data_IF_602901245837
#
_entry.id   IF_602901245837
#
_cell.length_a   1.000
_cell.length_b   1.000
_cell.length_c   1.000
_cell.angle_alpha   90.00
_cell.angle_beta   90.00
_cell.angle_gamma   90.00
#
_symmetry.space_group_name_H-M   'P 1'
#
loop_
_entity.id
_entity.type
_entity.pdbx_description
1 polymer ?
#
# COMPACT_ATOMS: atom_id res chain seq x y z
N UNK A 1 35.02 -44.19 52.26
CA UNK A 1 35.14 -43.50 51.94
C UNK A 1 34.89 -43.55 50.16
N UNK A 2 34.36 -42.25 49.92
CA UNK A 2 33.83 -41.25 48.50
C UNK A 2 33.86 -42.39 47.38
N UNK A 3 32.96 -42.64 46.04
CA UNK A 3 32.41 -41.35 45.73
C UNK A 3 31.47 -41.77 44.52
N UNK A 4 29.69 -41.55 44.51
CA UNK A 4 29.30 -40.96 43.32
C UNK A 4 29.85 -40.52 42.70
N UNK A 5 29.50 -40.87 41.14
CA UNK A 5 29.98 -40.10 40.33
C UNK A 5 28.76 -40.57 39.20
N UNK A 6 27.58 -40.65 38.97
CA UNK A 6 27.31 -39.13 38.83
C UNK A 6 26.75 -38.96 37.01
N UNK A 7 25.62 -39.77 36.55
CA UNK A 7 25.16 -39.85 35.19
C UNK A 7 25.61 -38.26 34.84
N UNK A 8 25.64 -37.63 33.55
CA UNK A 8 25.66 -36.69 32.34
C UNK A 8 25.40 -37.23 31.15
N UNK A 9 24.42 -37.17 30.21
CA UNK A 9 24.23 -37.37 28.83
C UNK A 9 24.49 -35.57 28.75
N UNK A 10 25.76 -35.40 27.47
CA UNK A 10 25.56 -34.60 26.49
C UNK A 10 24.10 -34.23 26.27
N UNK A 11 23.24 -33.55 26.92
CA UNK A 11 22.53 -32.52 25.96
C UNK A 11 22.53 -32.41 24.91
N UNK A 12 22.63 -32.64 23.62
CA UNK A 12 22.59 -32.14 21.98
C UNK A 12 21.28 -31.32 22.47
N UNK A 13 21.41 -30.01 22.85
CA UNK A 13 20.71 -28.55 22.62
C UNK A 13 21.02 -27.86 21.29
N UNK A 14 20.00 -29.21 20.40
CA UNK A 14 19.66 -28.17 19.13
C UNK A 14 18.60 -27.29 19.67
N UNK A 15 19.63 -26.02 19.63
CA UNK A 15 18.24 -24.78 19.36
C UNK A 15 17.83 -24.54 18.16
N UNK A 16 17.20 -25.23 17.64
CA UNK A 16 16.14 -24.71 16.57
C UNK A 16 15.62 -23.41 17.31
N UNK A 17 16.69 -22.41 16.34
CA UNK A 17 16.06 -21.08 16.47
C UNK A 17 15.08 -21.52 14.97
N UNK A 18 14.06 -21.71 15.57
CA UNK A 18 12.67 -21.21 15.25
C UNK A 18 12.50 -19.79 14.88
N UNK A 19 12.94 -19.21 14.20
CA UNK A 19 12.75 -17.93 13.21
C UNK A 19 10.99 -17.82 13.59
N UNK A 20 10.70 -17.19 14.82
CA UNK A 20 9.72 -16.87 14.70
C UNK A 20 9.12 -16.02 13.39
N UNK A 21 8.53 -16.52 12.57
CA UNK A 21 8.55 -15.91 11.16
C UNK A 21 6.76 -14.91 11.41
N UNK A 22 7.65 -13.52 12.21
CA UNK A 22 6.29 -12.57 12.65
C UNK A 22 5.30 -12.79 11.98
N UNK A 23 4.20 -13.33 11.94
CA UNK A 23 3.10 -12.67 11.37
C UNK A 23 2.35 -11.67 11.14
N UNK A 24 2.27 -10.86 10.65
CA UNK A 24 1.48 -9.50 10.35
C UNK A 24 -0.08 -9.85 10.05
N UNK A 25 -1.06 -9.03 10.98
CA UNK A 25 -2.44 -9.10 10.73
C UNK A 25 -2.54 -8.21 9.72
N UNK A 26 -3.26 -8.39 8.35
CA UNK A 26 -3.51 -7.66 7.53
C UNK A 26 -5.11 -7.76 8.05
N UNK A 27 -5.51 -6.40 8.37
CA UNK A 27 -6.72 -6.03 8.30
C UNK A 27 -7.56 -7.09 9.82
N UNK A 28 -6.67 -7.85 10.74
CA UNK A 28 -7.44 -8.64 12.12
C UNK A 28 -7.52 -9.95 11.21
N UNK A 29 -6.53 -10.39 10.14
CA UNK A 29 -6.30 -11.80 9.83
C UNK A 29 -4.70 -12.28 9.49
N UNK A 30 -4.62 -13.14 10.50
CA UNK A 30 -2.97 -13.62 10.30
C UNK A 30 -2.89 -14.13 8.82
N UNK A 31 -2.45 -13.41 8.48
CA UNK A 31 -2.15 -13.85 6.73
C UNK A 31 -0.75 -13.17 5.98
N UNK A 32 -0.16 -12.32 6.61
CA UNK A 32 1.25 -11.77 5.96
C UNK A 32 2.54 -12.26 6.76
N UNK A 33 3.34 -11.88 6.28
CA UNK A 33 4.58 -11.85 6.45
C UNK A 33 4.94 -10.55 6.59
N UNK A 34 6.02 -9.17 7.53
CA UNK A 34 6.34 -8.27 7.25
C UNK A 34 7.91 -8.20 6.92
N UNK A 35 8.42 -7.93 5.83
CA UNK A 35 9.41 -8.13 4.90
C UNK A 35 10.67 -6.45 4.53
N UNK A 36 11.58 -6.70 4.98
CA UNK A 36 12.72 -5.47 4.47
C UNK A 36 13.30 -5.59 3.20
N UNK A 37 12.51 -6.80 2.52
CA UNK A 37 13.16 -7.12 1.32
C UNK A 37 12.94 -6.28 0.02
N UNK A 38 11.94 -5.52 0.21
CA UNK A 38 11.40 -4.19 -0.27
C UNK A 38 11.71 -2.70 -0.37
N UNK A 39 12.27 -2.84 0.73
CA UNK A 39 12.52 -1.33 0.90
C UNK A 39 13.69 -0.95 1.14
N UNK A 40 14.43 0.04 0.31
CA UNK A 40 15.55 0.27 0.26
C UNK A 40 16.02 0.61 1.13
N UNK A 41 15.29 1.38 2.07
CA UNK A 41 15.88 2.46 3.14
C UNK A 41 16.32 1.52 4.47
N UNK A 42 15.89 0.22 4.96
CA UNK A 42 16.31 -0.23 5.65
C UNK A 42 17.50 -0.79 5.12
N UNK A 43 18.41 -0.90 4.16
CA UNK A 43 19.89 -1.23 4.34
C UNK A 43 20.87 -0.48 4.39
N UNK A 44 20.45 0.88 4.83
CA UNK A 44 21.50 1.94 5.11
C UNK A 44 21.72 1.62 6.75
N UNK A 45 23.54 1.04 6.21
CA UNK A 45 24.28 0.73 7.07
C UNK A 45 24.24 1.60 8.22
N UNK A 46 24.34 1.82 9.60
CA UNK A 46 24.85 2.63 10.24
C UNK A 46 25.61 3.69 10.37
N UNK A 47 25.91 4.65 9.29
CA UNK A 47 27.23 5.39 9.39
C UNK A 47 27.45 5.52 7.92
N UNK A 48 26.45 6.24 7.21
CA UNK A 48 26.86 7.11 5.73
C UNK A 48 27.36 6.25 4.24
N UNK A 49 27.23 5.26 4.10
CA UNK A 49 27.34 4.15 2.96
C UNK A 49 26.24 3.18 2.76
N UNK A 50 25.15 4.47 1.79
CA UNK A 50 24.05 3.78 1.52
C UNK A 50 24.63 1.61 0.18
N UNK A 51 24.25 1.15 0.96
CA UNK A 51 23.91 0.20 0.07
C UNK A 51 23.49 -0.15 -0.96
N UNK A 52 24.33 0.75 -2.36
CA UNK A 52 23.67 0.32 -3.16
C UNK A 52 23.10 -0.61 -3.74
N UNK A 53 23.62 -2.12 -3.82
CA UNK A 53 23.63 -3.44 -4.07
C UNK A 53 22.22 -3.95 -3.39
N UNK A 54 22.23 -3.49 -1.96
CA UNK A 54 21.07 -4.05 -1.42
C UNK A 54 19.81 -3.35 -2.26
N UNK A 55 20.06 -1.66 -2.68
CA UNK A 55 18.84 -0.87 -3.31
C UNK A 55 18.42 -1.56 -4.41
N UNK A 56 19.37 -1.80 -5.05
CA UNK A 56 19.29 -2.31 -6.30
C UNK A 56 18.43 -3.84 -6.11
N UNK A 57 19.27 -4.76 -5.40
CA UNK A 57 17.88 -5.93 -5.10
C UNK A 57 16.93 -5.53 -4.75
N UNK A 58 16.73 -4.69 -3.59
CA UNK A 58 14.92 -4.48 -2.96
C UNK A 58 14.30 -3.98 -4.44
N UNK A 59 14.76 -3.07 -5.36
CA UNK A 59 14.30 -2.32 -6.91
C UNK A 59 13.89 -3.69 -7.54
N UNK A 60 14.67 -4.53 -7.61
CA UNK A 60 14.71 -5.84 -8.70
C UNK A 60 13.18 -6.84 -8.15
N UNK A 61 13.40 -6.88 -6.95
CA UNK A 61 12.72 -7.76 -6.52
C UNK A 61 11.17 -7.15 -6.32
N UNK A 62 11.09 -5.83 -6.10
CA UNK A 62 9.79 -5.13 -6.49
C UNK A 62 9.06 -5.29 -7.68
N UNK A 63 9.87 -4.96 -8.79
CA UNK A 63 9.65 -4.96 -10.17
C UNK A 63 9.07 -6.44 -10.54
N UNK A 64 10.00 -7.43 -9.96
CA UNK A 64 9.93 -8.98 -10.03
C UNK A 64 8.29 -9.34 -9.74
N UNK A 65 7.99 -9.00 -7.92
CA UNK A 65 7.24 -9.56 -7.68
C UNK A 65 5.99 -8.73 -7.07
N UNK A 66 6.05 -7.39 -7.68
CA UNK A 66 4.57 -5.99 -7.25
C UNK A 66 5.34 -5.24 -8.71
N UNK A 67 4.79 -5.87 -10.00
CA UNK A 67 5.23 -4.93 -11.32
C UNK A 67 3.98 -3.91 -11.09
N UNK A 68 2.76 -4.21 -10.28
CA UNK A 68 1.56 -3.11 -10.41
C UNK A 68 1.73 -2.52 -9.08
N UNK A 69 1.55 -3.07 -7.96
CA UNK A 69 1.36 -2.03 -6.98
C UNK A 69 2.99 -1.09 -6.47
N UNK A 70 3.76 -2.00 -6.82
CA UNK A 70 5.19 -1.52 -6.19
C UNK A 70 5.52 0.33 -6.94
N UNK A 71 5.11 0.63 -7.75
CA UNK A 71 5.34 1.93 -8.35
C UNK A 71 4.33 2.77 -7.15
N UNK A 72 3.93 2.01 -6.05
CA UNK A 72 3.12 3.29 -5.41
C UNK A 72 3.33 2.71 -4.07
N UNK A 73 4.58 2.09 -3.32
CA UNK A 73 5.14 1.32 -2.50
C UNK A 73 6.63 1.29 -2.24
N UNK A 74 7.21 1.11 -3.36
CA UNK A 74 8.77 0.29 -3.43
C UNK A 74 9.84 1.51 -2.81
N UNK A 75 9.29 2.67 -2.43
CA UNK A 75 10.01 3.95 -1.65
C UNK A 75 9.94 4.43 -0.80
N UNK A 76 9.16 4.12 0.07
CA UNK A 76 8.07 4.47 0.99
C UNK A 76 8.05 3.95 2.44
N UNK A 77 7.90 2.16 2.03
CA UNK A 77 7.84 1.66 3.73
C UNK A 77 8.13 0.06 2.91
N UNK A 78 8.38 -1.04 4.21
CA UNK A 78 8.53 -2.30 4.31
C UNK A 78 7.11 -2.74 4.22
N UNK A 79 6.61 -3.41 3.57
CA UNK A 79 5.15 -3.86 3.19
C UNK A 79 4.83 -5.18 3.77
N UNK A 80 3.64 -5.62 4.06
CA UNK A 80 2.78 -6.84 5.15
C UNK A 80 2.79 -7.36 3.75
N UNK A 81 3.12 -8.70 3.09
CA UNK A 81 2.80 -9.85 2.05
C UNK A 81 2.87 -10.74 2.64
N UNK A 82 1.80 -11.29 1.38
CA UNK A 82 1.72 -13.04 1.82
C UNK A 82 2.93 -13.78 1.97
N UNK A 83 2.79 -14.52 3.20
CA UNK A 83 3.83 -15.99 3.47
C UNK A 83 3.50 -17.11 3.19
N UNK A 84 2.11 -17.76 3.08
CA UNK A 84 2.14 -18.68 2.47
C UNK A 84 0.40 -17.97 1.90
N UNK A 85 0.33 -19.46 0.85
CA UNK A 85 -1.15 -19.30 0.33
C UNK A 85 -1.90 -19.68 1.82
N UNK A 86 -2.65 -19.12 2.12
CA UNK A 86 -3.60 -19.50 4.10
C UNK A 86 -4.98 -19.44 3.28
N UNK A 87 -6.33 -20.13 4.21
CA UNK A 87 -7.43 -20.09 4.03
C UNK A 87 -7.96 -19.05 4.34
N UNK A 88 -7.62 -18.41 5.16
CA UNK A 88 -7.49 -16.91 5.94
C UNK A 88 -7.26 -15.85 5.45
N UNK A 89 -6.00 -15.70 3.90
CA UNK A 89 -6.60 -14.99 3.04
C UNK A 89 -7.35 -14.79 2.05
N UNK A 90 -8.22 -15.69 1.49
CA UNK A 90 -8.86 -16.36 0.62
C UNK A 90 -10.62 -15.87 1.57
N UNK A 91 -10.26 -15.79 3.22
CA UNK A 91 -11.58 -15.60 3.72
C UNK A 91 -12.26 -14.16 3.38
N UNK A 92 -13.97 -14.01 3.80
CA UNK A 92 -14.48 -13.16 3.74
C UNK A 92 -13.93 -12.09 4.70
N UNK A 93 -13.94 -10.74 4.81
CA UNK A 93 -13.73 -10.07 6.13
C UNK A 93 -14.49 -8.59 5.97
N UNK A 94 -14.58 -8.21 7.21
CA UNK A 94 -15.78 -7.10 6.94
C UNK A 94 -15.32 -5.90 5.68
N UNK A 95 -14.04 -5.77 5.12
CA UNK A 95 -13.67 -5.34 3.95
C UNK A 95 -13.82 -5.77 2.71
N UNK A 96 -14.15 -7.36 2.72
CA UNK A 96 -14.21 -8.13 1.44
C UNK A 96 -15.34 -9.32 1.70
N UNK A 97 -16.12 -9.07 1.72
CA UNK A 97 -17.98 -9.77 2.53
C UNK A 97 -17.44 -11.15 1.40
N UNK A 98 -16.60 -11.67 0.03
CA UNK A 98 -16.49 -12.47 -0.53
C UNK A 98 -16.10 -13.28 -0.54
N UNK A 99 -14.42 -12.93 0.40
CA UNK A 99 -12.77 -13.17 0.53
C UNK A 99 -12.32 -11.67 -0.51
N UNK A 100 -10.73 -12.09 0.26
CA UNK A 100 -10.19 -11.57 -1.13
C UNK A 100 -9.51 -12.40 -1.91
N UNK A 101 -9.62 -12.11 -3.39
CA UNK A 101 -8.79 -13.42 -3.83
C UNK A 101 -9.82 -14.22 -4.75
N UNK A 102 -11.17 -13.96 -4.49
CA UNK A 102 -12.21 -15.15 -5.60
C UNK A 102 -12.19 -14.60 -6.62
N UNK A 103 -11.46 -15.46 -7.59
CA UNK A 103 -12.10 -15.21 -9.44
C UNK A 103 -12.87 -16.65 -10.03
N UNK A 104 -14.06 -17.12 -9.68
CA UNK A 104 -14.83 -17.61 -9.98
C UNK A 104 -14.75 -19.24 -8.96
N UNK A 105 -15.10 -20.55 -9.39
CA UNK A 105 -15.77 -21.36 -8.48
C UNK A 105 -13.75 -22.17 -8.38
N UNK A 106 -13.02 -21.75 -8.67
CA UNK A 106 -11.44 -21.57 -8.61
C UNK A 106 -11.43 -21.34 -8.01
N UNK A 107 -10.14 -21.30 -6.51
CA UNK A 107 -9.43 -20.47 -5.53
C UNK A 107 -8.52 -20.35 -6.14
N UNK A 108 -8.19 -18.96 -6.54
CA UNK A 108 -7.14 -18.99 -7.06
C UNK A 108 -6.30 -19.03 -6.45
N UNK A 109 -4.71 -19.57 -6.22
CA UNK A 109 -4.39 -20.19 -5.34
C UNK A 109 -2.88 -18.71 -5.27
N UNK A 110 -3.42 -18.24 -3.96
CA UNK A 110 -2.18 -16.96 -3.73
C UNK A 110 -0.49 -17.19 -3.29
N UNK A 111 -0.28 -18.40 -3.46
CA UNK A 111 0.93 -18.77 -3.57
C UNK A 111 2.14 -17.52 -3.57
N UNK A 112 1.76 -16.89 -4.38
CA UNK A 112 2.41 -15.35 -4.39
C UNK A 112 2.36 -14.22 -4.13
N UNK A 113 3.08 -13.38 -3.65
CA UNK A 113 3.30 -11.47 -3.76
C UNK A 113 2.84 -11.59 -5.31
N UNK A 114 3.15 -12.15 -6.35
CA UNK A 114 3.22 -11.63 -7.40
C UNK A 114 1.33 -12.16 -8.15
N UNK A 115 1.15 -13.22 -7.11
CA UNK A 115 -0.18 -13.28 -7.94
C UNK A 115 -1.34 -12.79 -6.96
N UNK A 116 -1.01 -12.09 -5.98
CA UNK A 116 -1.71 -11.23 -5.44
C UNK A 116 -1.76 -9.68 -5.75
N UNK A 117 -0.48 -9.04 -6.37
CA UNK A 117 -0.08 -7.99 -7.46
C UNK A 117 -0.84 -7.99 -8.44
N UNK A 118 -0.79 -8.92 -9.16
CA UNK A 118 -1.68 -9.50 -10.62
C UNK A 118 -3.63 -9.17 -10.20
N UNK A 119 -3.87 -9.77 -9.33
CA UNK A 119 -5.42 -9.63 -8.22
C UNK A 119 -5.71 -8.18 -8.40
N UNK A 120 -5.05 -7.47 -7.61
CA UNK A 120 -5.12 -6.16 -7.41
C UNK A 120 -5.21 -5.20 -8.85
N UNK A 121 -3.91 -5.53 -9.76
CA UNK A 121 -4.37 -5.28 -11.00
C UNK A 121 -5.41 -4.97 -11.49
N UNK A 122 -5.87 -6.62 -11.44
CA UNK A 122 -7.12 -6.80 -12.15
C UNK A 122 -8.17 -6.20 -11.60
N UNK A 123 -8.76 -6.11 -10.45
CA UNK A 123 -9.87 -5.77 -9.40
C UNK A 123 -10.08 -4.72 -9.96
N UNK A 124 -8.63 -3.38 -10.37
CA UNK A 124 -9.24 -2.03 -10.42
C UNK A 124 -9.41 -1.96 -11.24
N UNK A 125 -8.32 -2.39 -12.46
CA UNK A 125 -8.61 -2.70 -13.76
C UNK A 125 -10.21 -2.45 -14.23
N UNK A 126 -10.35 -4.25 -13.57
CA UNK A 126 -12.47 -3.84 -13.97
C UNK A 126 -13.24 -3.09 -12.92
N UNK A 127 -12.53 -2.92 -11.79
CA UNK A 127 -13.70 -1.16 -11.19
C UNK A 127 -13.54 -0.35 -12.23
N UNK A 128 -12.25 0.31 -12.08
CA UNK A 128 -12.37 1.37 -13.24
C UNK A 128 -13.57 1.25 -14.73
N UNK A 129 -13.05 -0.05 -15.63
CA UNK A 129 -13.64 -0.43 -16.75
C UNK A 129 -15.32 -0.32 -16.37
N UNK A 130 -16.06 -1.00 -15.60
CA UNK A 130 -17.20 -1.28 -15.21
C UNK A 130 -17.49 0.10 -14.90
N UNK A 131 -16.78 1.32 -14.42
CA UNK A 131 -17.63 2.30 -14.00
C UNK A 131 -17.55 3.40 -15.11
N UNK A 132 -16.75 3.45 -15.71
CA UNK A 132 -15.98 4.11 -17.07
C UNK A 132 -17.68 3.35 -17.82
N UNK A 133 -17.89 2.64 -18.20
CA UNK A 133 -19.16 1.96 -18.52
C UNK A 133 -20.82 2.71 -18.91
N UNK A 134 -20.67 2.32 -16.83
CA UNK A 134 -21.97 2.83 -16.50
C UNK A 134 -22.46 4.01 -16.65
N UNK A 135 -20.73 4.82 -16.74
CA UNK A 135 -20.48 6.64 -16.92
C UNK A 135 -21.29 6.71 -18.42
N UNK A 136 -21.44 5.74 -19.24
CA UNK A 136 -21.26 6.21 -20.77
C UNK A 136 -23.12 5.68 -20.96
N UNK A 137 -23.26 4.92 -20.26
CA UNK A 137 -24.98 4.53 -20.32
C UNK A 137 -25.57 5.75 -19.86
N UNK A 138 -25.40 5.64 -18.45
CA UNK A 138 -26.28 7.10 -17.79
C UNK A 138 -26.37 8.23 -18.08
N UNK A 139 -25.11 8.78 -18.94
CA UNK A 139 -25.14 10.08 -19.32
C UNK A 139 -24.14 10.71 -18.32
N UNK A 140 -24.01 12.01 -18.72
CA UNK A 140 -22.55 12.67 -17.94
C UNK A 140 -22.68 13.70 -16.58
N UNK A 141 -23.97 13.49 -16.12
CA UNK A 141 -24.94 14.67 -15.01
C UNK A 141 -23.58 13.95 -14.17
N UNK A 142 -22.95 12.55 -13.36
CA UNK A 142 -22.64 12.24 -12.16
C UNK A 142 -21.45 11.48 -12.55
N UNK A 143 -20.71 12.25 -11.98
CA UNK A 143 -19.25 11.74 -11.98
C UNK A 143 -18.05 11.16 -13.32
N UNK A 144 -17.00 11.54 -13.57
CA UNK A 144 -16.02 11.81 -14.93
C UNK A 144 -15.33 10.27 -14.81
N UNK A 145 -15.30 9.23 -13.83
CA UNK A 145 -14.24 8.76 -13.32
C UNK A 145 -13.26 8.27 -15.49
N UNK A 146 -14.24 8.55 -16.06
CA UNK A 146 -13.63 8.21 -17.51
C UNK A 146 -12.66 9.19 -17.79
N UNK A 147 -12.65 10.10 -17.48
CA UNK A 147 -11.71 11.23 -17.84
C UNK A 147 -10.81 12.12 -16.89
N UNK A 148 -11.02 11.53 -15.36
CA UNK A 148 -10.71 11.88 -14.77
C UNK A 148 -9.26 10.41 -13.82
N UNK A 149 -8.01 10.64 -14.80
CA UNK A 149 -6.85 10.46 -14.71
C UNK A 149 -5.92 10.54 -13.52
N UNK A 150 -6.63 11.60 -12.57
CA UNK A 150 -6.30 11.17 -11.14
C UNK A 150 -6.85 10.40 -10.03
N UNK A 151 -8.25 10.35 -10.42
CA UNK A 151 -9.11 9.56 -9.84
C UNK A 151 -8.64 8.47 -10.06
N UNK A 152 -8.79 7.82 -11.00
CA UNK A 152 -8.05 6.01 -11.35
C UNK A 152 -6.66 5.53 -10.86
N UNK A 153 -5.61 7.12 -11.13
CA UNK A 153 -4.95 6.78 -9.95
C UNK A 153 -4.61 6.94 -8.71
N UNK A 154 -5.40 7.69 -7.58
CA UNK A 154 -5.82 7.38 -7.01
C UNK A 154 -6.34 6.19 -6.24
N UNK A 155 -7.77 5.84 -6.76
CA UNK A 155 -8.20 4.30 -6.67
C UNK A 155 -7.31 3.43 -6.61
N UNK A 156 -6.69 3.11 -7.44
CA UNK A 156 -5.33 2.21 -7.74
C UNK A 156 -4.49 2.55 -6.20
N UNK A 157 -3.89 3.54 -6.03
CA UNK A 157 -2.77 4.41 -4.86
C UNK A 157 -3.69 3.37 -3.84
N UNK A 158 -4.93 3.70 -3.83
CA UNK A 158 -5.72 3.18 -2.58
C UNK A 158 -5.91 1.83 -2.33
N UNK A 159 -6.33 1.22 -3.73
CA UNK A 159 -6.21 -0.57 -3.39
C UNK A 159 -4.63 -1.43 -2.84
N UNK A 160 -3.85 -0.73 -3.50
CA UNK A 160 -2.60 -0.93 -3.20
C UNK A 160 -1.97 -0.78 -1.82
N UNK A 161 -2.38 0.10 -1.21
CA UNK A 161 -1.75 0.45 0.22
C UNK A 161 -3.19 -0.52 1.41
N UNK A 162 -3.88 -0.87 0.66
CA UNK A 162 -5.11 -1.58 1.44
C UNK A 162 -4.93 -2.87 1.38
N UNK A 163 -4.33 -3.42 0.31
CA UNK A 163 -3.82 -4.80 0.18
C UNK A 163 -2.16 -5.46 0.28
N UNK A 164 -1.53 -4.37 0.23
CA UNK A 164 -0.38 -4.44 0.96
C UNK A 164 0.50 -3.15 1.78
N UNK A 165 -0.41 -3.25 3.27
CA UNK A 165 0.01 -2.65 4.30
C UNK A 165 1.52 -2.45 4.88
N UNK A 166 1.76 -0.93 5.13
CA UNK A 166 2.99 -0.47 5.66
C UNK A 166 3.52 -1.38 7.40
N UNK A 167 4.45 -2.06 7.12
CA UNK A 167 4.45 -2.99 8.71
C UNK A 167 5.03 -1.60 9.73
N UNK A 168 4.45 -1.76 11.00
CA UNK A 168 5.00 -0.87 12.06
C UNK A 168 6.56 -1.61 12.04
N UNK A 169 7.21 -0.30 13.22
CA UNK A 169 8.68 -0.56 13.41
C UNK A 169 9.19 -1.67 14.19
N UNK A 170 8.19 -2.17 14.67
CA UNK A 170 8.69 -3.73 15.09
C UNK A 170 8.70 -4.91 14.05
N UNK A 171 8.05 -4.51 13.14
CA UNK A 171 8.17 -5.79 12.10
C UNK A 171 6.67 -6.66 12.73
N UNK A 172 6.02 -6.21 13.25
CA UNK A 172 5.00 -7.41 14.22
C UNK A 172 3.62 -7.39 13.60
N UNK A 173 3.14 -5.85 13.15
CA UNK A 173 1.96 -5.55 13.04
C UNK A 173 1.90 -5.09 11.85
N UNK A 174 0.98 -5.21 10.85
CA UNK A 174 0.52 -4.35 9.71
C UNK A 174 -0.13 -2.78 10.40
N UNK A 175 0.02 -1.74 9.57
CA UNK A 175 -0.65 -0.42 10.41
C UNK A 175 -1.96 -0.43 9.49
N UNK A 176 -3.16 -0.10 10.03
CA UNK A 176 -3.60 0.49 9.16
C UNK A 176 -4.03 1.84 7.97
N UNK A 177 -4.77 1.81 6.96
CA UNK A 177 -4.95 2.80 6.65
C UNK A 177 -4.99 4.58 7.29
N UNK A 178 -4.14 5.46 6.66
CA UNK A 178 -4.78 6.62 6.87
C UNK A 178 -5.48 7.14 6.46
N UNK A 179 -6.48 8.19 7.10
CA UNK A 179 -7.48 8.88 6.80
C UNK A 179 -7.09 9.84 5.79
N UNK A 180 -6.01 10.37 5.51
CA UNK A 180 -5.18 10.91 4.27
C UNK A 180 -5.53 10.49 2.84
N UNK A 181 -5.67 8.93 3.44
CA UNK A 181 -5.18 7.69 1.91
C UNK A 181 -6.88 8.10 1.29
N UNK A 182 -7.89 7.84 1.98
CA UNK A 182 -9.17 7.75 2.23
C UNK A 182 -9.20 9.47 1.81
N UNK A 183 -9.67 10.79 2.69
CA UNK A 183 -9.88 11.80 1.83
C UNK A 183 -9.08 11.96 0.44
N UNK A 184 -7.54 11.74 -0.10
CA UNK A 184 -7.06 12.03 -0.96
C UNK A 184 -7.69 11.13 -2.59
N UNK A 185 -8.51 9.93 -1.74
CA UNK A 185 -9.22 9.13 -3.14
C UNK A 185 -10.58 10.22 -3.21
N UNK A 186 -11.23 10.30 -2.36
CA UNK A 186 -12.65 11.04 -2.30
C UNK A 186 -12.46 12.27 -3.60
N UNK A 187 -10.88 13.50 -2.65
CA UNK A 187 -11.00 14.66 -3.26
C UNK A 187 -10.80 14.32 -5.16
N UNK A 188 -9.70 13.48 -4.86
CA UNK A 188 -9.48 13.17 -6.26
C UNK A 188 -10.26 12.57 -7.59
N UNK A 189 -11.16 11.74 -6.68
CA UNK A 189 -12.72 11.66 -7.60
C UNK A 189 -13.88 12.29 -7.26
N UNK A 190 -13.44 13.67 -6.83
CA UNK A 190 -14.58 15.06 -6.54
C UNK A 190 -16.16 14.27 -6.31
N UNK A 191 -15.90 13.45 -5.00
CA UNK A 191 -17.05 12.75 -4.26
C UNK A 191 -17.52 14.59 -3.05
N UNK A 192 -18.88 14.24 -2.89
CA UNK A 192 -19.11 15.39 -2.40
C UNK A 192 -18.55 15.32 -0.80
N UNK A 193 -17.83 16.27 0.16
CA UNK A 193 -17.02 15.67 1.35
C UNK A 193 -17.80 15.66 2.61
N UNK A 194 -19.81 15.11 2.43
CA UNK A 194 -20.96 14.27 2.99
C UNK A 194 -20.56 13.16 2.90
N UNK A 195 -20.32 12.91 1.42
CA UNK A 195 -20.11 11.22 1.51
C UNK A 195 -18.53 10.57 2.11
N UNK A 196 -17.93 11.22 2.59
CA UNK A 196 -16.18 10.90 3.18
C UNK A 196 -16.83 10.28 4.37
N UNK A 197 -16.17 9.10 4.29
CA UNK A 197 -16.24 8.17 5.60
C UNK A 197 -15.04 7.91 6.05
N UNK A 198 -13.96 8.76 6.01
CA UNK A 198 -12.78 8.71 6.20
C UNK A 198 -12.37 8.80 8.03
N UNK A 199 -13.38 8.85 8.43
CA UNK A 199 -13.17 9.16 10.17
C UNK A 199 -13.26 8.04 10.77
N UNK A 200 -12.20 8.01 12.24
CA UNK A 200 -12.01 6.81 12.83
C UNK A 200 -13.30 6.29 13.31
N UNK A 201 -14.21 6.77 13.78
CA UNK A 201 -15.40 6.66 14.79
C UNK A 201 -16.86 5.76 13.95
N UNK A 202 -16.43 6.06 12.67
CA UNK A 202 -17.55 5.23 11.97
C UNK A 202 -17.39 3.70 12.20
N UNK A 203 -17.86 3.85 13.64
CA UNK A 203 -17.66 2.08 14.18
C UNK A 203 -19.50 1.87 14.13
N UNK A 204 -19.97 1.10 14.11
CA UNK A 204 -21.93 0.96 13.89
C UNK A 204 -22.39 2.62 13.32
N UNK A 205 -22.87 2.42 12.51
CA UNK A 205 -24.17 2.77 11.82
C UNK A 205 -25.35 1.90 11.68
N UNK A 206 -25.99 2.00 12.77
CA UNK A 206 -27.64 1.10 12.50
C UNK A 206 -28.33 1.69 11.47
N UNK A 207 -28.09 1.97 10.18
CA UNK A 207 -28.15 2.47 9.06
C UNK A 207 -28.42 1.02 7.78
N UNK A 208 -29.63 1.17 7.20
CA UNK A 208 -29.90 0.40 6.62
C UNK A 208 -29.30 0.40 4.82
N UNK A 209 -28.23 1.13 5.14
CA UNK A 209 -27.66 1.47 3.56
C UNK A 209 -25.85 0.77 4.11
N UNK A 210 -25.69 -0.20 3.75
CA UNK A 210 -24.42 -1.64 3.44
C UNK A 210 -23.44 -0.98 2.45
N UNK A 211 -23.54 0.54 2.07
CA UNK A 211 -22.72 1.33 1.62
C UNK A 211 -21.18 1.56 2.23
N UNK A 212 -20.69 0.39 3.19
CA UNK A 212 -19.96 0.32 3.59
C UNK A 212 -18.47 -0.36 2.78
N UNK A 213 -19.30 -1.46 2.15
CA UNK A 213 -18.98 -2.52 1.16
C UNK A 213 -17.74 -1.25 -0.22
N UNK A 214 -18.34 -0.17 -0.34
CA UNK A 214 -17.71 0.66 -1.96
C UNK A 214 -16.39 1.39 -1.18
N UNK A 215 -15.88 1.53 -0.35
CA UNK A 215 -14.37 1.64 0.92
C UNK A 215 -14.18 0.99 1.53
N UNK A 216 -13.36 -0.42 0.92
CA UNK A 216 -12.48 -1.15 2.24
C UNK A 216 -11.23 -0.88 2.95
N UNK A 217 -11.20 -0.84 4.30
CA UNK A 217 -9.98 -0.03 4.39
C UNK A 217 -10.56 0.69 6.41
N UNK A 218 -11.52 0.57 6.70
CA UNK A 218 -11.69 1.17 8.19
C UNK A 218 -11.42 0.47 9.13
N UNK A 219 -11.18 0.70 10.47
CA UNK A 219 -11.02 1.98 10.54
C UNK A 219 -9.57 2.28 10.14
N UNK A 220 -9.77 3.88 9.44
CA UNK A 220 -8.64 5.09 9.05
C UNK A 220 -7.97 5.25 10.68
N UNK A 221 -6.61 5.44 10.38
CA UNK A 221 -5.82 6.15 11.86
C UNK A 221 -5.50 7.40 11.42
N UNK A 222 -5.62 8.65 11.54
CA UNK A 222 -5.03 9.97 11.53
C UNK A 222 -3.49 9.57 11.32
N UNK A 223 -3.51 10.53 10.18
CA UNK A 223 -1.61 10.90 10.10
C UNK A 223 -1.33 11.96 11.48
N UNK A 224 0.67 11.27 11.87
CA UNK A 224 0.61 11.98 12.79
C UNK A 224 2.15 12.75 11.98
N UNK A 225 2.93 13.64 12.31
CA UNK A 225 4.35 14.36 11.99
C UNK A 225 5.04 14.71 13.45
N UNK A 226 6.25 15.18 12.68
CA UNK A 226 7.41 15.38 13.98
C UNK A 226 7.44 16.53 14.09
N UNK A 227 6.96 17.10 15.16
CA UNK A 227 7.32 18.63 15.21
C UNK A 227 8.25 18.94 14.90
N UNK A 228 8.42 20.47 14.34
CA UNK A 228 9.43 21.33 13.59
C UNK A 228 9.89 20.88 11.87
N UNK A 229 9.67 19.50 11.89
CA UNK A 229 10.56 18.76 10.51
C UNK A 229 8.93 18.88 9.66
N UNK A 230 7.93 18.88 10.29
CA UNK A 230 6.33 18.34 9.81
C UNK A 230 6.86 16.65 8.69
N UNK A 231 7.75 16.43 9.17
CA UNK A 231 8.18 14.60 8.10
C UNK A 231 6.68 13.96 9.02
N UNK A 232 5.98 12.80 7.93
CA UNK A 232 4.99 12.12 8.61
C UNK A 232 5.50 10.67 9.09
N UNK A 233 4.67 10.26 10.95
CA UNK A 233 5.37 9.66 11.41
C UNK A 233 4.61 8.38 10.52
N UNK A 234 5.10 6.79 10.17
CA UNK A 234 5.03 5.80 9.92
C UNK A 234 3.95 5.56 11.31
N UNK A 235 2.94 5.88 11.49
CA UNK A 235 1.75 5.00 12.25
C UNK A 235 0.62 4.65 11.57
N UNK A 236 0.46 4.97 10.40
CA UNK A 236 -0.48 4.32 9.51
C UNK A 236 -0.25 4.10 7.96
N UNK A 237 -0.84 3.35 6.97
CA UNK A 237 -0.64 3.44 5.81
C UNK A 237 -1.23 4.81 4.83
N UNK A 238 -0.34 4.96 3.34
CA UNK A 238 1.25 4.97 3.75
C UNK A 238 2.15 5.92 4.47
N UNK A 239 1.35 7.19 5.19
CA UNK A 239 2.30 8.02 5.69
C UNK A 239 3.17 8.39 5.10
N UNK A 240 2.89 8.94 3.67
CA UNK A 240 3.65 9.61 3.11
C UNK A 240 3.55 11.10 3.05
N UNK A 241 4.63 11.74 2.80
CA UNK A 241 4.58 13.76 2.20
C UNK A 241 4.33 13.94 1.15
N UNK A 242 2.97 14.51 0.75
CA UNK A 242 3.37 15.02 -0.56
C UNK A 242 2.51 14.01 -2.04
N UNK A 243 1.95 12.71 -1.48
CA UNK A 243 1.34 12.22 -2.24
C UNK A 243 -0.20 12.46 -2.30
N UNK A 244 -0.34 13.70 -1.88
CA UNK A 244 -1.36 14.18 -2.22
C UNK A 244 -1.16 14.80 -3.59
N UNK A 245 -1.53 14.29 -4.90
CA UNK A 245 -1.85 14.46 -6.67
C UNK A 245 -1.07 15.98 -6.44
N UNK A 246 -0.25 15.30 -7.21
CA UNK A 246 0.83 16.91 -7.57
C UNK A 246 -0.01 17.69 -8.86
N UNK A 247 -0.57 18.41 -7.75
CA UNK A 247 -1.42 19.60 -8.89
C UNK A 247 -0.38 19.94 -9.74
N UNK A 248 -0.94 19.96 -10.71
CA UNK A 248 -0.20 19.95 -12.44
C UNK A 248 0.18 21.42 -12.06
N UNK A 249 1.30 21.46 -11.70
CA UNK A 249 2.69 22.94 -11.72
C UNK A 249 3.99 22.66 -12.37
N UNK A 250 4.18 21.79 -14.06
CA UNK A 250 4.65 21.64 -14.65
C UNK A 250 5.17 21.72 -16.00
N UNK A 251 4.14 22.67 -15.91
CA UNK A 251 4.66 23.48 -17.89
C UNK A 251 4.47 24.66 -17.50
N UNK A 252 5.26 25.67 -17.53
CA UNK A 252 5.48 27.34 -17.63
C UNK A 252 6.54 27.55 -18.04
N UNK A 253 8.39 27.05 -17.56
CA UNK A 253 9.06 27.46 -17.67
C UNK A 253 10.23 27.08 -18.59
N UNK A 254 9.55 27.09 -19.57
CA UNK A 254 10.80 26.07 -20.46
C UNK A 254 10.54 26.80 -22.29
N UNK A 255 9.71 27.84 -21.81
CA UNK A 255 9.18 28.60 -23.32
C UNK A 255 9.27 30.09 -23.23
N UNK A 256 10.33 30.63 -22.34
CA UNK A 256 10.44 31.89 -22.42
C UNK A 256 12.40 32.30 -22.73
N UNK A 257 12.75 30.82 -22.85
CA UNK A 257 14.62 31.57 -23.36
C UNK A 257 14.64 31.16 -24.44
N UNK A 258 13.70 30.73 -25.47
CA UNK A 258 13.78 30.61 -27.07
C UNK A 258 13.14 31.67 -27.70
N UNK A 259 12.90 32.13 -27.37
CA UNK A 259 12.54 33.91 -28.02
C UNK A 259 13.55 35.23 -27.75
N UNK A 260 14.60 35.08 -26.51
CA UNK A 260 15.02 36.17 -26.89
C UNK A 260 17.04 36.25 -27.71
N UNK A 261 17.12 35.20 -28.55
CA UNK A 261 18.39 34.86 -29.25
C UNK A 261 17.92 35.15 -30.67
N UNK A 262 16.96 35.59 -31.25
CA UNK A 262 17.03 35.73 -32.74
C UNK A 262 17.12 37.35 -33.32
N UNK A 263 17.24 38.13 -31.99
CA UNK A 263 17.32 39.69 -32.47
C UNK A 263 18.25 40.44 -32.22
N UNK A 264 19.47 39.57 -32.55
CA UNK A 264 21.16 40.26 -32.21
C UNK A 264 22.45 39.72 -33.18
N UNK A 265 21.46 39.38 -34.76
CA UNK A 265 22.51 38.96 -36.15
C UNK A 265 22.06 40.43 -37.38
N UNK A 266 21.56 41.50 -37.16
CA UNK A 266 21.51 42.22 -38.19
C UNK A 266 21.82 43.41 -37.47
N UNK A 267 22.44 44.52 -37.92
CA UNK A 267 22.68 45.59 -37.71
C UNK A 267 23.79 45.84 -36.63
N UNK A 268 25.01 46.46 -36.54
CA UNK A 268 25.93 47.30 -36.08
C UNK A 268 27.10 46.10 -35.35
#
# INVERSE_FOLDING_TARGET
MNSMTSLLPLYLCFVFCVQLALTCDIHGTNSGICTNEYHPSSYAIDGDELDVQAIQQAKIKWQSDMPYCGKYIANYYSPCVPSRPSTEWASPDANFQFGRLMKGESKTDVASVQTKDNWVRETVTSTIQGKIELEREQGSNHYHFNQNKDCQEAFARYTCWLNFPRCDEFFEDSLPLCQSACENLFRACKFESDLWRCEADVIHGDSEYDIRALFPGQPFKKNAFIPKSNNPLPICTPSIKGDASSIGMRVWFVLSLALGVDMLVEWM
#
